data_IF_302753957295
#
_entry.id   IF_302753957295
#
_cell.length_a   1.000
_cell.length_b   1.000
_cell.length_c   1.000
_cell.angle_alpha   90.00
_cell.angle_beta   90.00
_cell.angle_gamma   90.00
#
_symmetry.space_group_name_H-M   'P 1'
#
loop_
_entity.id
_entity.type
_entity.pdbx_description
1 polymer ?
#
# COMPACT_ATOMS: atom_id res chain seq x y z
N UNK A 1 -0.09 2.51 -9.34
CA UNK A 1 -0.43 2.90 -10.98
C UNK A 1 -1.48 3.10 -11.01
N UNK A 2 -2.57 2.87 -10.52
CA UNK A 2 -4.40 2.79 -10.65
C UNK A 2 -4.44 3.86 -10.10
N UNK A 3 -3.95 4.69 -9.21
CA UNK A 3 -4.01 5.87 -8.42
C UNK A 3 -4.14 7.01 -9.36
N UNK A 4 -2.42 6.92 -9.82
CA UNK A 4 -1.80 8.24 -11.21
C UNK A 4 -2.87 7.77 -12.48
N UNK A 5 -3.57 6.73 -12.73
CA UNK A 5 -4.23 6.42 -14.27
C UNK A 5 -5.85 7.60 -13.74
N UNK A 6 -6.14 7.06 -12.67
CA UNK A 6 -7.18 7.26 -11.99
C UNK A 6 -7.70 8.68 -11.53
N UNK A 7 -6.18 9.63 -11.57
CA UNK A 7 -5.73 11.09 -11.10
C UNK A 7 -5.73 12.02 -12.16
N UNK A 8 -5.06 10.63 -13.93
CA UNK A 8 -4.91 11.84 -15.15
C UNK A 8 -6.19 11.70 -15.89
N UNK A 9 -7.07 10.38 -15.32
CA UNK A 9 -8.48 10.66 -16.11
C UNK A 9 -9.26 11.77 -15.64
N UNK A 10 -9.66 11.77 -14.47
CA UNK A 10 -9.90 12.39 -13.67
C UNK A 10 -10.08 13.67 -13.27
N UNK A 11 -8.93 13.63 -12.30
CA UNK A 11 -8.69 15.25 -12.10
C UNK A 11 -7.75 15.74 -13.09
N UNK A 12 -7.35 15.37 -14.52
CA UNK A 12 -6.36 15.90 -15.74
C UNK A 12 -5.39 16.03 -15.44
N UNK A 13 -5.28 15.67 -13.95
CA UNK A 13 -3.54 16.00 -13.28
C UNK A 13 -2.10 15.71 -14.05
N UNK A 14 -1.65 16.97 -14.81
CA UNK A 14 -0.37 16.01 -15.68
C UNK A 14 0.07 15.12 -14.57
N UNK A 15 0.98 14.19 -15.30
CA UNK A 15 1.58 13.35 -14.84
C UNK A 15 3.26 13.95 -15.72
N UNK A 16 4.11 14.43 -14.26
CA UNK A 16 5.06 14.84 -14.56
C UNK A 16 6.00 13.38 -15.49
N UNK A 17 7.11 13.72 -15.85
CA UNK A 17 7.51 12.69 -16.58
C UNK A 17 8.67 12.07 -15.63
N UNK A 18 9.02 12.80 -14.45
CA UNK A 18 9.96 11.71 -13.17
C UNK A 18 8.68 10.66 -12.61
N UNK A 19 7.72 11.02 -12.76
CA UNK A 19 6.31 10.07 -12.00
C UNK A 19 5.97 9.39 -13.32
N UNK A 20 5.98 9.31 -14.21
CA UNK A 20 5.59 8.32 -15.16
C UNK A 20 6.38 7.25 -15.71
N UNK A 21 7.81 7.71 -15.26
CA UNK A 21 9.05 6.71 -15.44
C UNK A 21 9.05 6.26 -13.73
N UNK A 22 9.04 6.80 -12.68
CA UNK A 22 9.09 6.54 -11.13
C UNK A 22 8.25 4.84 -10.91
N UNK A 23 6.62 5.45 -12.05
CA UNK A 23 5.96 4.49 -12.05
C UNK A 23 6.01 3.40 -12.50
N UNK A 24 6.57 3.39 -13.63
CA UNK A 24 7.25 2.19 -14.64
C UNK A 24 8.09 1.60 -14.46
N UNK A 25 9.13 1.75 -13.30
CA UNK A 25 10.49 1.50 -12.71
C UNK A 25 9.77 0.52 -11.45
N UNK A 26 8.44 0.75 -10.86
CA UNK A 26 7.71 0.47 -9.24
C UNK A 26 6.87 -0.64 -10.00
N UNK A 27 6.50 -0.61 -11.21
CA UNK A 27 5.66 -1.40 -11.64
C UNK A 27 6.69 -2.85 -12.37
N UNK A 28 7.94 -2.44 -12.87
CA UNK A 28 8.87 -3.25 -13.62
C UNK A 28 9.26 -3.96 -12.35
N UNK A 29 9.82 -3.33 -11.17
CA UNK A 29 10.03 -3.99 -10.02
C UNK A 29 9.11 -5.12 -9.51
N UNK A 30 8.09 -4.85 -9.15
CA UNK A 30 6.89 -5.88 -8.84
C UNK A 30 6.67 -7.19 -10.09
N UNK A 31 7.34 -6.88 -11.12
CA UNK A 31 6.92 -8.00 -12.00
C UNK A 31 8.28 -8.82 -11.86
N UNK A 32 9.34 -8.48 -11.94
CA UNK A 32 10.89 -9.06 -11.25
C UNK A 32 10.45 -9.80 -10.05
N UNK A 33 9.99 -8.82 -8.78
CA UNK A 33 9.98 -9.82 -7.80
C UNK A 33 8.65 -10.86 -7.26
N UNK A 34 7.55 -10.69 -8.31
CA UNK A 34 6.11 -11.33 -8.68
C UNK A 34 6.65 -12.56 -9.22
N UNK A 35 7.04 -12.44 -10.64
CA UNK A 35 7.37 -13.12 -11.18
C UNK A 35 7.89 -14.33 -11.09
N UNK A 36 9.34 -15.16 -10.22
CA UNK A 36 9.46 -15.94 -9.23
C UNK A 36 8.72 -16.57 -8.18
N UNK A 37 7.68 -15.94 -8.01
CA UNK A 37 6.13 -16.56 -6.93
C UNK A 37 5.12 -17.25 -7.84
N UNK A 38 4.64 -16.22 -8.70
CA UNK A 38 3.85 -16.88 -9.69
C UNK A 38 4.25 -18.13 -10.38
N UNK A 39 4.38 -19.14 -10.36
CA UNK A 39 5.14 -20.50 -11.12
C UNK A 39 3.91 -20.54 -11.85
N UNK A 40 4.56 -20.57 -13.37
CA UNK A 40 3.45 -20.57 -14.65
C UNK A 40 3.07 -22.32 -14.68
N UNK A 41 1.87 -21.87 -14.57
CA UNK A 41 1.24 -23.83 -14.33
C UNK A 41 -0.34 -23.24 -13.09
N UNK A 42 -0.10 -22.32 -11.99
CA UNK A 42 -1.06 -22.50 -11.39
C UNK A 42 -2.82 -22.02 -11.86
N UNK A 43 -3.65 -23.44 -11.71
CA UNK A 43 -4.91 -23.35 -12.44
C UNK A 43 -5.84 -22.02 -11.86
N UNK A 44 -6.27 -20.76 -12.43
CA UNK A 44 -7.19 -20.22 -11.63
C UNK A 44 -5.83 -18.57 -11.41
N UNK A 45 -4.89 -18.77 -11.58
CA UNK A 45 -3.64 -17.62 -11.90
C UNK A 45 -4.53 -16.41 -12.78
N UNK A 46 -5.12 -16.67 -13.68
CA UNK A 46 -5.77 -15.53 -14.40
C UNK A 46 -6.80 -14.50 -13.88
N UNK A 47 -7.48 -15.52 -12.65
CA UNK A 47 -8.80 -15.11 -12.12
C UNK A 47 -8.39 -14.32 -10.88
N UNK A 48 -7.16 -14.75 -10.56
CA UNK A 48 -6.78 -14.46 -9.42
C UNK A 48 -5.66 -12.78 -9.40
N UNK A 49 -4.94 -12.53 -10.77
CA UNK A 49 -4.60 -11.55 -10.94
C UNK A 49 -5.53 -10.66 -11.61
N UNK A 50 -6.63 -11.31 -12.26
CA UNK A 50 -7.90 -10.47 -12.79
C UNK A 50 -8.49 -9.73 -11.38
N UNK A 51 -8.82 -10.51 -10.07
CA UNK A 51 -9.15 -9.75 -8.67
C UNK A 51 -8.02 -9.06 -8.52
N UNK A 52 -6.94 -9.34 -8.08
CA UNK A 52 -5.86 -8.29 -7.44
C UNK A 52 -6.13 -6.95 -8.47
N UNK A 53 -5.99 -7.05 -9.99
CA UNK A 53 -5.86 -6.17 -10.60
C UNK A 53 -7.73 -5.07 -10.40
N UNK A 54 -8.75 -5.97 -10.36
CA UNK A 54 -9.86 -4.89 -9.99
C UNK A 54 -9.94 -4.26 -8.42
N UNK A 55 -8.88 -5.15 -7.46
CA UNK A 55 -8.92 -4.66 -5.85
C UNK A 55 -7.69 -3.22 -6.04
N UNK A 56 -6.86 -3.50 -6.83
CA UNK A 56 -5.70 -2.10 -7.00
C UNK A 56 -6.54 -1.21 -7.45
N UNK A 57 -7.15 -1.14 -8.88
CA UNK A 57 -8.06 -0.54 -9.56
C UNK A 57 -9.24 0.25 -8.42
N UNK A 58 -9.90 -0.52 -7.44
CA UNK A 58 -10.34 0.14 -6.45
C UNK A 58 -10.12 1.12 -5.40
N UNK A 59 -9.06 0.09 -4.84
CA UNK A 59 -8.04 1.38 -4.29
C UNK A 59 -7.67 2.88 -4.61
N UNK A 60 -7.33 2.67 -5.97
CA UNK A 60 -7.05 3.53 -6.92
C UNK A 60 -8.51 5.07 -6.65
N UNK A 61 -9.53 4.52 -7.11
CA UNK A 61 -10.50 4.84 -7.13
C UNK A 61 -10.44 5.70 -5.68
N UNK A 62 -11.07 4.99 -4.22
CA UNK A 62 -11.15 5.25 -3.20
C UNK A 62 -10.05 6.64 -2.43
N UNK A 63 -8.92 6.36 -3.09
CA UNK A 63 -7.99 7.02 -2.77
C UNK A 63 -8.08 8.64 -3.57
N UNK A 64 -8.58 8.34 -4.32
CA UNK A 64 -8.84 9.75 -5.51
C UNK A 64 -10.41 10.45 -5.01
N UNK A 65 -11.09 9.52 -4.60
CA UNK A 65 -12.59 9.75 -3.99
C UNK A 65 -12.41 10.66 -3.10
N UNK A 66 -11.48 10.03 -2.04
CA UNK A 66 -11.28 10.59 -0.39
C UNK A 66 -10.64 12.07 -0.50
N UNK A 67 -9.64 11.99 -1.37
CA UNK A 67 -9.04 12.97 -1.63
C UNK A 67 -9.92 14.66 -2.35
N UNK A 68 -10.71 14.57 -3.14
CA UNK A 68 -11.80 15.16 -3.48
C UNK A 68 -13.21 15.72 -3.07
N UNK A 69 -13.37 14.56 -2.59
CA UNK A 69 -14.97 14.70 -1.31
C UNK A 69 -15.04 14.75 0.19
N UNK A 70 -13.84 14.05 0.31
CA UNK A 70 -13.44 13.93 2.15
C UNK A 70 -12.38 15.28 2.40
N UNK A 71 -11.47 15.59 1.52
CA UNK A 71 -10.25 16.88 1.98
C UNK A 71 -10.85 17.74 3.18
N UNK A 72 -11.80 18.33 2.94
CA UNK A 72 -12.61 18.87 4.23
C UNK A 72 -12.88 17.77 6.12
N UNK A 73 -13.20 16.76 5.84
CA UNK A 73 -13.13 15.72 6.88
C UNK A 73 -12.36 15.30 7.82
N UNK A 74 -12.69 15.58 8.81
CA UNK A 74 -11.29 15.05 9.81
C UNK A 74 -10.99 13.23 9.17
N UNK A 75 -9.19 13.28 8.77
CA UNK A 75 -9.16 12.02 8.58
C UNK A 75 -8.92 11.29 9.71
N UNK A 76 -9.76 11.30 10.69
CA UNK A 76 -10.36 10.00 11.75
C UNK A 76 -11.43 9.20 11.05
N UNK A 77 -12.38 10.61 11.35
CA UNK A 77 -13.88 10.30 10.91
C UNK A 77 -14.58 9.68 9.19
N UNK A 78 -13.24 10.20 8.52
CA UNK A 78 -12.99 9.43 7.04
C UNK A 78 -12.88 7.69 7.50
N UNK A 79 -11.79 7.81 8.37
CA UNK A 79 -11.28 6.07 8.89
C UNK A 79 -12.27 5.27 9.01
N UNK A 80 -12.62 5.78 10.64
CA UNK A 80 -13.80 5.38 11.22
C UNK A 80 -15.33 5.09 10.44
N UNK A 81 -15.74 5.84 9.39
CA UNK A 81 -16.74 5.38 8.52
C UNK A 81 -16.30 4.79 7.69
N UNK A 82 -15.43 5.04 7.00
CA UNK A 82 -15.01 3.62 5.47
C UNK A 82 -14.53 2.41 6.79
N UNK A 83 -14.59 2.30 8.13
CA UNK A 83 -14.17 0.95 8.52
C UNK A 83 -15.54 0.31 8.96
N UNK A 84 -16.58 1.10 9.38
CA UNK A 84 -17.78 0.84 10.05
C UNK A 84 -18.50 0.40 8.62
N UNK A 85 -18.66 1.19 7.26
CA UNK A 85 -19.53 1.01 6.36
C UNK A 85 -19.16 -0.62 5.97
N UNK A 86 -17.31 -0.82 5.58
CA UNK A 86 -16.94 -1.62 5.06
C UNK A 86 -17.67 -3.17 6.28
N UNK A 87 -17.46 -2.87 7.35
CA UNK A 87 -17.71 -3.88 8.27
C UNK A 87 -19.27 -4.47 7.66
N UNK A 88 -20.12 -3.34 7.86
CA UNK A 88 -21.67 -3.69 7.88
C UNK A 88 -21.77 -4.10 6.28
N UNK A 89 -21.35 -3.81 5.22
CA UNK A 89 -21.18 -4.19 4.24
C UNK A 89 -20.99 -5.39 3.87
N UNK A 90 -19.97 -5.82 4.86
CA UNK A 90 -19.20 -7.24 4.37
C UNK A 90 -20.20 -8.37 5.63
N UNK A 91 -21.23 -7.97 6.24
CA UNK A 91 -21.93 -9.10 6.33
C UNK A 91 -22.90 -9.93 5.81
N UNK A 92 -23.91 -8.98 5.00
CA UNK A 92 -24.35 -9.87 4.24
C UNK A 92 -23.44 -10.86 3.05
N UNK A 93 -22.39 -10.27 2.91
CA UNK A 93 -21.40 -11.59 2.58
C UNK A 93 -20.69 -12.65 3.56
N UNK A 94 -20.26 -11.99 4.45
CA UNK A 94 -20.00 -13.36 5.62
C UNK A 94 -21.02 -14.08 5.99
N UNK A 95 -22.08 -14.49 5.76
CA UNK A 95 -23.48 -15.26 6.41
C UNK A 95 -23.36 -16.19 5.61
N UNK A 96 -23.37 -16.48 3.94
CA UNK A 96 -23.30 -17.35 3.15
C UNK A 96 -21.83 -17.55 2.89
N UNK A 97 -20.82 -17.24 3.33
CA UNK A 97 -19.69 -17.63 3.31
C UNK A 97 -18.98 -18.30 4.86
N UNK A 98 -19.97 -18.33 5.30
CA UNK A 98 -19.65 -18.75 7.31
C UNK A 98 -18.92 -20.14 7.21
N UNK A 99 -17.93 -20.35 7.83
CA UNK A 99 -17.41 -21.67 8.04
C UNK A 99 -18.20 -22.81 8.49
N UNK A 100 -18.83 -24.83 7.72
CA UNK A 100 -19.73 -24.97 8.23
C UNK A 100 -18.95 -25.47 9.49
N UNK A 101 -17.80 -25.78 10.08
CA UNK A 101 -17.01 -26.33 11.02
C UNK A 101 -17.43 -24.99 12.22
N UNK A 102 -16.65 -26.04 13.46
CA UNK A 102 -16.37 -24.60 14.68
C UNK A 102 -14.84 -24.11 14.63
N UNK A 103 -15.39 -22.54 14.48
CA UNK A 103 -13.92 -21.94 14.21
C UNK A 103 -13.12 -22.31 15.59
N UNK A 104 -12.18 -22.05 15.81
CA UNK A 104 -11.19 -22.40 16.60
C UNK A 104 -10.33 -21.01 17.54
N UNK A 105 -10.42 -21.04 18.91
CA UNK A 105 -10.10 -19.57 19.76
C UNK A 105 -9.22 -18.89 18.79
N UNK A 106 -7.52 -19.43 18.50
CA UNK A 106 -7.15 -19.04 17.19
C UNK A 106 -7.08 -17.86 16.60
N UNK A 107 -8.32 -18.20 15.54
CA UNK A 107 -8.33 -17.44 14.47
C UNK A 107 -9.10 -16.05 15.03
N UNK A 108 -10.31 -16.15 16.14
CA UNK A 108 -10.89 -15.01 16.80
C UNK A 108 -9.57 -14.09 17.75
N UNK A 109 -8.45 -15.26 18.06
CA UNK A 109 -7.48 -14.17 18.68
C UNK A 109 -6.96 -13.27 17.89
N UNK A 110 -6.41 -14.05 16.80
CA UNK A 110 -5.72 -13.18 15.28
C UNK A 110 -6.88 -12.05 14.90
N UNK A 111 -8.05 -12.26 14.86
CA UNK A 111 -8.65 -11.37 14.06
C UNK A 111 -8.57 -10.20 14.98
N UNK A 112 -8.86 -10.35 16.35
CA UNK A 112 -8.96 -9.42 17.51
C UNK A 112 -7.48 -8.45 17.71
N UNK A 113 -6.73 -8.80 17.17
CA UNK A 113 -5.28 -8.66 17.18
C UNK A 113 -5.26 -7.62 16.32
N UNK A 114 -5.46 -8.16 15.06
CA UNK A 114 -5.19 -7.58 13.42
C UNK A 114 -6.27 -5.97 13.58
N UNK A 115 -7.82 -6.40 14.44
CA UNK A 115 -8.12 -5.24 14.28
C UNK A 115 -8.03 -4.40 15.66
N UNK A 116 -7.55 -4.54 16.63
CA UNK A 116 -7.16 -3.44 17.72
C UNK A 116 -5.38 -3.24 17.78
N UNK A 117 -4.81 -4.03 17.74
CA UNK A 117 -3.00 -3.56 17.30
C UNK A 117 -3.14 -3.49 15.97
N UNK A 118 -3.25 -4.15 14.99
CA UNK A 118 -2.47 -3.66 13.32
C UNK A 118 -3.37 -2.62 13.06
N UNK A 119 -4.95 -2.40 13.10
CA UNK A 119 -5.74 -1.46 12.48
C UNK A 119 -5.71 0.08 13.76
N UNK A 120 -6.02 -0.17 14.75
CA UNK A 120 -6.63 0.88 15.57
C UNK A 120 -5.63 1.67 16.17
N UNK A 121 -4.34 0.57 16.81
CA UNK A 121 -3.24 1.25 17.40
C UNK A 121 -2.38 2.09 16.31
N UNK A 122 -2.29 1.60 14.77
CA UNK A 122 -1.57 1.99 13.52
C UNK A 122 -2.53 2.95 13.22
N UNK A 123 -3.67 3.31 13.33
CA UNK A 123 -4.52 4.65 13.15
C UNK A 123 -4.10 5.59 13.86
N UNK A 124 -3.69 5.27 15.16
CA UNK A 124 -3.78 6.67 16.46
C UNK A 124 -2.25 7.02 16.02
N UNK A 125 -1.42 6.06 15.88
CA UNK A 125 0.19 6.65 15.59
C UNK A 125 0.12 7.21 13.92
N UNK A 126 -0.25 6.63 13.54
CA UNK A 126 0.01 7.10 11.95
C UNK A 126 -1.23 8.70 12.08
N UNK A 127 -2.03 9.03 12.75
CA UNK A 127 -2.41 10.13 12.95
C UNK A 127 -1.68 11.60 14.09
N UNK A 128 -1.08 10.43 14.65
CA UNK A 128 -0.38 11.30 15.68
C UNK A 128 1.09 11.60 14.72
N UNK A 129 1.85 10.77 14.20
CA UNK A 129 2.76 11.28 13.17
C UNK A 129 2.28 12.40 12.14
N UNK A 130 1.18 12.40 11.63
CA UNK A 130 0.76 13.40 11.08
C UNK A 130 0.72 14.60 11.52
N UNK A 131 0.18 14.94 12.93
CA UNK A 131 0.34 15.95 13.43
C UNK A 131 1.67 16.02 14.37
N UNK A 132 2.39 15.32 14.42
CA UNK A 132 3.51 15.99 15.40
C UNK A 132 4.58 15.58 13.75
N UNK A 133 4.97 15.55 13.04
CA UNK A 133 5.86 15.10 12.25
C UNK A 133 5.59 15.75 10.86
N UNK A 134 4.38 15.96 10.40
CA UNK A 134 3.72 16.26 9.32
C UNK A 134 3.78 15.26 8.05
N UNK A 135 2.45 15.21 7.00
CA UNK A 135 2.30 13.87 6.22
C UNK A 135 3.25 14.06 5.35
N UNK A 136 4.11 14.40 5.24
CA UNK A 136 5.70 14.79 4.22
C UNK A 136 6.39 13.29 4.69
N UNK A 137 6.69 13.03 6.28
CA UNK A 137 7.51 12.10 7.03
C UNK A 137 6.48 10.95 7.01
N UNK A 138 5.44 10.81 7.56
CA UNK A 138 4.01 9.65 7.20
C UNK A 138 4.12 8.92 6.14
N UNK A 139 4.53 9.83 4.78
CA UNK A 139 4.20 9.14 3.67
C UNK A 139 5.85 8.17 3.75
N UNK A 140 6.87 8.44 4.00
CA UNK A 140 8.18 7.70 4.23
C UNK A 140 7.84 6.38 4.71
N UNK A 141 7.37 6.22 5.74
CA UNK A 141 6.65 5.04 6.24
C UNK A 141 6.28 4.02 5.17
N UNK A 142 5.26 4.35 4.47
CA UNK A 142 5.12 3.42 2.70
C UNK A 142 5.82 2.66 2.97
N UNK A 143 6.96 3.71 1.91
CA UNK A 143 8.71 3.55 1.32
C UNK A 143 9.19 2.52 2.15
N UNK A 144 8.94 1.97 3.00
CA UNK A 144 9.42 1.29 4.39
C UNK A 144 8.69 0.02 4.25
N UNK A 145 7.35 -0.37 3.08
CA UNK A 145 6.24 -1.48 3.19
C UNK A 145 7.28 -2.76 2.28
N UNK A 146 7.91 -2.68 1.20
CA UNK A 146 8.50 -3.45 0.61
C UNK A 146 9.50 -4.41 1.43
N UNK A 147 10.45 -3.19 2.31
CA UNK A 147 11.41 -3.86 2.79
C UNK A 147 10.73 -4.52 4.12
N UNK A 148 10.29 -3.96 4.92
CA UNK A 148 9.31 -4.79 6.01
C UNK A 148 8.54 -6.78 5.67
N UNK A 149 8.21 -6.34 4.53
CA UNK A 149 7.54 -7.22 3.84
C UNK A 149 8.35 -8.15 3.50
N UNK A 150 9.83 -8.06 2.96
CA UNK A 150 10.34 -9.18 2.89
C UNK A 150 11.19 -9.47 4.16
N UNK A 151 11.69 -8.76 4.63
CA UNK A 151 12.08 -8.70 6.03
C UNK A 151 11.04 -10.10 7.08
N UNK A 152 10.11 -9.61 6.96
CA UNK A 152 9.12 -10.72 7.76
C UNK A 152 8.57 -11.45 6.96
N UNK A 153 8.51 -11.93 5.84
CA UNK A 153 8.40 -13.10 4.91
C UNK A 153 9.19 -13.94 4.98
N UNK A 154 10.72 -13.51 5.54
CA UNK A 154 12.01 -14.23 5.58
C UNK A 154 12.09 -14.95 6.72
N UNK A 155 12.05 -13.95 7.93
CA UNK A 155 11.58 -14.04 9.32
C UNK A 155 10.44 -15.52 9.83
N UNK A 156 9.09 -15.46 9.54
CA UNK A 156 8.21 -15.68 9.66
C UNK A 156 7.58 -16.89 9.03
N UNK A 157 7.73 -16.34 7.46
CA UNK A 157 7.15 -17.70 6.38
C UNK A 157 8.31 -18.50 5.78
N UNK A 158 9.86 -18.22 6.35
CA UNK A 158 11.05 -18.93 6.16
C UNK A 158 11.27 -18.95 4.69
N UNK A 159 10.78 -17.72 3.62
CA UNK A 159 11.12 -17.45 2.68
C UNK A 159 12.24 -17.14 2.21
N UNK A 160 13.12 -17.75 1.27
CA UNK A 160 14.64 -17.26 0.48
C UNK A 160 14.42 -16.42 0.21
N UNK A 161 15.34 -15.61 1.03
CA UNK A 161 15.65 -13.76 0.28
C UNK A 161 17.01 -14.02 -0.71
N UNK A 162 16.45 -14.35 -2.07
CA UNK A 162 17.33 -14.48 -3.48
C UNK A 162 17.70 -13.10 -3.17
N UNK A 163 18.86 -12.84 -4.44
CA UNK A 163 19.30 -11.97 -5.58
C UNK A 163 18.05 -10.97 -5.88
N UNK A 164 17.35 -11.94 -6.62
CA UNK A 164 16.13 -11.34 -7.42
C UNK A 164 15.08 -10.43 -6.44
N UNK A 165 14.87 -11.30 -5.23
CA UNK A 165 14.09 -10.38 -4.28
C UNK A 165 14.66 -9.15 -4.01
N UNK A 166 15.88 -9.03 -3.56
CA UNK A 166 16.41 -7.66 -3.30
C UNK A 166 16.50 -6.94 -4.47
N UNK A 167 16.66 -7.02 -5.60
CA UNK A 167 16.83 -6.48 -6.61
C UNK A 167 15.52 -5.74 -6.81
N UNK A 168 14.65 -6.35 -6.69
CA UNK A 168 12.72 -6.39 -6.80
C UNK A 168 12.72 -5.32 -6.18
N UNK A 169 12.89 -5.26 -4.73
CA UNK A 169 12.65 -4.48 -3.61
C UNK A 169 13.43 -2.99 -4.28
N UNK A 170 14.62 -3.08 -4.91
CA UNK A 170 15.95 -1.97 -4.59
C UNK A 170 14.77 -0.90 -6.02
N UNK A 171 14.54 -1.41 -7.13
CA UNK A 171 13.82 -1.02 -7.83
C UNK A 171 12.52 -0.76 -7.43
N UNK A 172 11.57 -1.20 -7.03
CA UNK A 172 10.61 -0.60 -6.44
C UNK A 172 10.73 0.81 -5.37
N UNK A 173 11.70 0.68 -4.52
CA UNK A 173 12.34 1.84 -3.53
C UNK A 173 12.35 3.04 -4.28
N UNK A 174 13.53 2.82 -5.14
CA UNK A 174 13.52 3.53 -6.60
C UNK A 174 12.80 4.04 -7.15
N UNK A 175 12.37 3.58 -7.94
CA UNK A 175 10.70 4.26 -8.83
C UNK A 175 9.55 4.99 -7.92
N UNK A 176 9.57 4.30 -6.31
CA UNK A 176 8.58 5.12 -5.53
C UNK A 176 9.16 6.64 -5.06
N UNK A 177 10.41 6.22 -4.81
CA UNK A 177 11.52 7.74 -4.41
C UNK A 177 11.12 8.82 -5.46
N UNK A 178 11.26 8.54 -7.20
CA UNK A 178 11.12 9.07 -8.06
C UNK A 178 9.82 9.56 -8.84
N UNK A 179 8.53 8.41 -8.34
CA UNK A 179 7.31 9.05 -8.51
C UNK A 179 6.76 10.01 -7.46
N UNK A 180 7.54 10.47 -6.39
CA UNK A 180 7.26 11.15 -5.43
C UNK A 180 8.24 12.05 -5.29
N UNK A 181 8.95 12.41 -6.11
CA UNK A 181 9.98 13.81 -6.15
C UNK A 181 10.80 13.52 -5.14
N UNK A 182 11.18 12.67 -4.27
CA UNK A 182 12.13 12.77 -2.99
C UNK A 182 13.54 12.92 -3.81
N UNK A 183 13.77 12.05 -4.71
CA UNK A 183 15.19 12.72 -5.13
C UNK A 183 15.60 13.82 -5.30
N UNK A 184 14.73 14.80 -5.57
CA UNK A 184 15.07 16.10 -5.54
C UNK A 184 15.58 17.12 -4.52
N UNK A 185 14.38 16.53 -3.56
CA UNK A 185 15.00 16.71 -2.11
C UNK A 185 15.90 16.56 -1.50
N UNK A 186 16.62 15.63 -1.65
CA UNK A 186 17.92 15.28 -1.37
C UNK A 186 19.17 16.33 -1.77
N UNK A 187 18.72 16.66 -3.17
CA UNK A 187 20.53 17.14 -3.64
C UNK A 187 19.88 18.51 -3.12
N UNK A 188 18.79 19.06 -3.02
CA UNK A 188 18.90 20.58 -2.32
C UNK A 188 19.28 20.87 -1.05
N UNK A 189 19.00 19.58 -0.12
CA UNK A 189 19.25 19.46 1.50
C UNK A 189 20.90 19.63 1.26
N UNK A 190 21.78 18.75 0.34
CA UNK A 190 23.48 18.77 0.30
C UNK A 190 24.05 20.57 -0.26
N UNK A 191 23.27 21.06 -0.97
CA UNK A 191 23.59 22.35 -1.31
C UNK A 191 23.10 23.55 -0.26
N UNK A 192 22.56 23.70 1.15
CA UNK A 192 22.33 24.31 2.19
C UNK A 192 23.44 24.12 3.44
N UNK A 193 23.99 23.37 3.14
CA UNK A 193 25.08 22.57 4.30
C UNK A 193 26.27 23.68 4.09
N UNK A 194 26.75 24.37 3.22
CA UNK A 194 27.95 24.53 2.98
C UNK A 194 28.00 26.01 2.27
N UNK A 195 26.83 27.24 3.10
CA UNK A 195 26.64 28.54 3.25
C UNK A 195 26.08 28.78 4.77
N UNK A 196 26.63 28.52 5.85
CA UNK A 196 26.96 28.99 7.31
C UNK A 196 28.79 28.88 7.45
#
# INVERSE_FOLDING_TARGET
>A
MWTAIVAYVWLRAPLTKPQAIGLALGFAGVVVLAGSAVGAGTPGASRAIAAAMLATLSYGFAAHYSKRRLANVRPFVSAFGSQLFAAVALVPLALPMWPHGPVQPSAWIAVVLLGAICTAVAYLLYFGLIRNAGAQYAASVTFLIPIFGVVWGAIFLHETVTVQTVAGCAIILLGTALATGKLKGFATATVRGSRQ
#
